data_IF_643257904368
#
_entry.id   IF_643257904368
#
_cell.length_a   1.000
_cell.length_b   1.000
_cell.length_c   1.000
_cell.angle_alpha   90.00
_cell.angle_beta   90.00
_cell.angle_gamma   90.00
#
_symmetry.space_group_name_H-M   'P 1'
#
loop_
_entity.id
_entity.type
_entity.pdbx_description
1 polymer ?
#
# COMPACT_ATOMS: atom_id res chain seq x y z
N UNK A 1 -2.07 -41.75 -2.41
CA UNK A 1 -1.06 -41.68 -1.78
C UNK A 1 0.02 -40.60 -2.05
N UNK A 2 0.67 -39.84 -3.24
CA UNK A 2 0.87 -38.82 -3.75
C UNK A 2 0.21 -37.33 -3.26
N UNK A 3 -0.47 -37.28 -3.37
CA UNK A 3 -1.45 -35.78 -3.13
C UNK A 3 -1.46 -35.69 -1.25
N UNK A 4 -1.49 -36.61 -0.65
CA UNK A 4 -1.48 -36.67 0.44
C UNK A 4 -0.09 -36.61 1.55
N UNK A 5 0.99 -36.89 0.65
CA UNK A 5 1.93 -36.65 1.38
C UNK A 5 2.71 -35.26 0.57
N UNK A 6 2.12 -34.70 -0.42
CA UNK A 6 2.22 -33.27 -0.53
C UNK A 6 2.17 -32.53 0.23
N UNK A 7 0.39 -32.93 0.51
CA UNK A 7 -0.14 -32.12 1.71
C UNK A 7 0.85 -32.08 3.01
N UNK A 8 1.23 -33.22 3.28
CA UNK A 8 1.77 -33.30 4.34
C UNK A 8 2.91 -32.37 4.91
N UNK A 9 3.64 -32.75 3.61
CA UNK A 9 5.02 -31.86 3.73
C UNK A 9 4.62 -30.48 3.76
N UNK A 10 3.90 -30.21 2.84
CA UNK A 10 3.51 -28.30 2.37
C UNK A 10 2.77 -27.98 3.86
N UNK A 11 2.12 -28.68 4.93
CA UNK A 11 1.32 -27.95 5.88
C UNK A 11 2.98 -28.08 6.83
N UNK A 12 3.49 -29.05 6.91
CA UNK A 12 4.82 -29.16 7.85
C UNK A 12 6.10 -28.65 7.49
N UNK A 13 6.06 -27.99 6.49
CA UNK A 13 7.02 -26.50 5.82
C UNK A 13 5.84 -25.32 6.54
N UNK A 14 4.99 -25.35 6.12
CA UNK A 14 4.13 -24.08 6.64
C UNK A 14 4.11 -23.83 8.06
N UNK A 15 3.82 -24.97 9.13
CA UNK A 15 4.24 -24.96 10.70
C UNK A 15 5.76 -24.62 10.81
N UNK A 16 6.96 -24.82 10.30
CA UNK A 16 7.81 -24.69 10.65
C UNK A 16 8.41 -23.30 10.45
N UNK A 17 7.70 -22.74 8.94
CA UNK A 17 7.77 -21.57 9.04
C UNK A 17 7.12 -20.71 9.74
N UNK A 18 5.91 -20.67 9.92
CA UNK A 18 5.32 -20.46 11.00
C UNK A 18 5.84 -20.52 12.32
N UNK A 19 6.76 -21.07 13.31
CA UNK A 19 7.06 -21.50 14.39
C UNK A 19 8.48 -20.67 14.17
N UNK A 20 9.14 -20.76 13.39
CA UNK A 20 10.69 -19.69 12.75
C UNK A 20 10.34 -18.37 12.89
N UNK A 21 9.21 -18.33 12.39
CA UNK A 21 9.03 -16.50 11.90
C UNK A 21 7.85 -15.94 13.30
N UNK A 22 7.45 -16.97 14.08
CA UNK A 22 6.47 -16.60 15.60
C UNK A 22 6.87 -15.51 16.12
N UNK A 23 7.80 -14.94 16.53
CA UNK A 23 8.07 -13.21 16.91
C UNK A 23 7.59 -12.59 16.31
N UNK A 24 8.33 -12.31 15.15
CA UNK A 24 7.95 -11.47 14.66
C UNK A 24 6.38 -10.41 13.95
N UNK A 25 6.37 -11.35 13.12
CA UNK A 25 5.23 -11.40 13.09
C UNK A 25 3.28 -11.28 13.92
N UNK A 26 3.60 -11.84 15.10
CA UNK A 26 2.81 -12.13 15.91
C UNK A 26 3.12 -10.74 16.94
N UNK A 27 4.41 -10.39 17.17
CA UNK A 27 4.77 -9.21 17.66
C UNK A 27 4.15 -8.18 17.03
N UNK A 28 3.76 -8.00 15.68
CA UNK A 28 3.13 -6.52 14.95
C UNK A 28 1.37 -6.65 15.03
N UNK A 29 1.13 -8.08 15.44
CA UNK A 29 -0.70 -8.43 15.74
C UNK A 29 -0.83 -7.69 17.21
N UNK A 30 0.39 -8.31 17.63
CA UNK A 30 -0.06 -7.85 19.24
C UNK A 30 0.07 -6.45 19.75
N UNK A 31 1.14 -5.79 19.23
CA UNK A 31 1.40 -4.34 18.84
C UNK A 31 -0.03 -3.62 18.52
N UNK A 32 -0.61 -4.51 17.19
CA UNK A 32 -1.90 -3.36 16.93
C UNK A 32 -2.80 -3.99 17.56
N UNK A 33 -2.98 -4.71 18.48
CA UNK A 33 -3.79 -4.84 19.15
C UNK A 33 -3.66 -3.95 21.33
N UNK A 34 -2.62 -3.49 20.94
CA UNK A 34 -1.94 -3.19 21.83
C UNK A 34 -1.35 -2.55 22.14
N UNK A 35 -1.26 -0.80 21.50
CA UNK A 35 -0.81 -0.14 20.99
C UNK A 35 0.17 0.49 22.11
N UNK A 36 -0.71 0.90 23.43
CA UNK A 36 -0.12 1.31 24.58
C UNK A 36 1.20 1.11 25.07
N UNK A 37 0.46 -0.57 25.25
CA UNK A 37 1.52 -1.66 25.96
C UNK A 37 2.94 -1.88 24.94
N UNK A 38 3.31 -1.77 23.75
CA UNK A 38 3.73 -2.14 23.09
C UNK A 38 4.70 -0.78 22.34
N UNK A 39 4.47 0.84 22.87
CA UNK A 39 4.93 2.12 22.24
C UNK A 39 6.47 1.84 22.81
N UNK A 40 7.51 0.94 22.62
CA UNK A 40 8.58 0.93 22.09
C UNK A 40 8.93 0.34 21.09
N UNK A 41 8.41 -0.68 20.47
CA UNK A 41 8.38 -1.73 19.79
C UNK A 41 7.98 -1.95 18.37
N UNK A 42 6.94 -1.73 18.12
CA UNK A 42 5.96 -2.33 17.20
C UNK A 42 4.94 -1.34 16.77
N UNK A 43 4.18 -0.21 17.61
CA UNK A 43 3.19 0.36 17.57
C UNK A 43 3.82 1.69 17.56
N UNK A 44 5.04 1.75 17.94
CA UNK A 44 5.76 3.34 17.70
C UNK A 44 5.47 4.21 16.20
N UNK A 45 6.18 3.56 15.21
CA UNK A 45 5.60 3.83 13.83
C UNK A 45 3.84 4.34 13.53
N UNK A 46 2.87 3.13 13.71
CA UNK A 46 1.91 4.01 13.47
C UNK A 46 0.93 4.87 14.89
N UNK A 47 1.75 4.71 15.51
CA UNK A 47 1.21 6.02 16.71
C UNK A 47 1.64 7.46 15.99
N UNK A 48 3.07 7.54 15.87
CA UNK A 48 3.80 8.65 15.50
C UNK A 48 3.02 8.83 13.84
N UNK A 49 2.91 7.99 13.37
CA UNK A 49 2.05 8.24 12.18
C UNK A 49 0.12 9.17 12.33
N UNK A 50 -0.27 8.30 13.28
CA UNK A 50 -1.53 8.91 13.81
C UNK A 50 -1.11 10.96 14.15
N UNK A 51 -0.07 10.95 14.87
CA UNK A 51 0.33 12.50 15.52
C UNK A 51 0.41 13.01 14.37
N UNK A 52 1.31 12.63 13.43
CA UNK A 52 1.54 13.11 12.57
C UNK A 52 0.25 13.62 11.11
N UNK A 53 -0.28 12.67 11.32
CA UNK A 53 -1.45 13.37 10.22
C UNK A 53 -2.48 14.32 11.21
N UNK A 54 -2.77 14.14 12.93
CA UNK A 54 -3.13 15.18 13.68
C UNK A 54 -2.34 16.47 13.96
N UNK A 55 -1.13 16.45 13.60
CA UNK A 55 -0.63 17.59 13.31
C UNK A 55 -0.33 18.50 12.50
N UNK A 56 -0.75 17.77 11.16
CA UNK A 56 -0.95 18.59 10.05
C UNK A 56 -2.31 19.45 9.69
N UNK A 57 -3.35 19.06 10.05
CA UNK A 57 -4.94 20.26 10.27
C UNK A 57 -5.19 19.68 8.91
N UNK A 58 -5.55 20.83 8.32
CA UNK A 58 -6.62 21.04 7.46
C UNK A 58 -5.44 21.00 5.96
N UNK A 59 -4.61 22.43 6.17
CA UNK A 59 -3.67 23.05 5.28
C UNK A 59 -2.56 22.52 5.54
N UNK A 60 -1.56 21.87 6.45
CA UNK A 60 -0.58 21.00 6.60
C UNK A 60 0.44 22.12 7.36
N UNK A 61 1.50 21.92 7.36
CA UNK A 61 2.35 22.49 8.06
C UNK A 61 3.33 23.16 7.13
N UNK A 62 2.89 23.08 6.00
CA UNK A 62 4.26 23.14 4.35
C UNK A 62 5.11 22.51 4.41
N UNK A 63 5.07 22.58 2.85
CA UNK A 63 6.66 21.56 2.11
C UNK A 63 8.00 21.57 2.42
N UNK A 64 7.87 20.52 3.16
CA UNK A 64 9.28 20.29 3.70
C UNK A 64 9.69 20.28 5.23
N UNK A 65 8.25 20.67 6.06
CA UNK A 65 8.37 20.95 7.21
C UNK A 65 7.95 20.15 8.08
N UNK A 66 7.74 18.72 7.92
CA UNK A 66 7.47 17.31 8.68
C UNK A 66 8.84 17.47 9.36
N UNK A 67 8.02 17.23 10.77
CA UNK A 67 9.12 16.83 11.84
C UNK A 67 9.10 15.48 12.17
N UNK A 68 8.48 14.51 10.91
CA UNK A 68 8.53 13.09 11.45
C UNK A 68 9.17 12.26 10.28
N UNK A 69 9.93 13.26 9.21
CA UNK A 69 10.56 13.18 8.40
C UNK A 69 12.02 12.63 8.71
N UNK A 70 12.31 13.35 9.35
CA UNK A 70 13.39 13.87 10.39
C UNK A 70 14.50 12.66 11.07
N UNK A 71 13.39 11.55 11.06
CA UNK A 71 14.36 10.09 11.56
C UNK A 71 13.60 9.89 13.00
N UNK A 72 12.33 10.53 13.27
CA UNK A 72 11.38 10.20 14.03
C UNK A 72 10.67 8.73 13.90
N UNK A 73 10.13 8.83 12.62
CA UNK A 73 9.35 7.60 11.79
C UNK A 73 10.43 7.11 10.74
N UNK A 74 11.08 5.47 11.22
CA UNK A 74 11.58 4.71 10.53
C UNK A 74 11.19 4.45 8.98
N UNK A 75 11.81 4.37 8.05
CA UNK A 75 11.71 4.54 6.61
C UNK A 75 10.36 5.42 6.19
N UNK A 76 10.11 6.30 6.31
CA UNK A 76 8.88 7.27 6.51
C UNK A 76 8.93 7.62 4.79
N UNK A 77 9.71 7.40 4.19
CA UNK A 77 9.53 7.45 2.70
C UNK A 77 8.97 6.39 2.02
N UNK A 78 8.97 5.24 2.40
CA UNK A 78 8.53 3.80 1.80
C UNK A 78 7.46 3.81 2.23
N UNK A 79 6.56 3.20 2.83
CA UNK A 79 5.48 3.05 3.16
C UNK A 79 4.32 4.03 4.22
N UNK A 80 5.23 4.64 4.45
CA UNK A 80 4.56 6.17 5.61
C UNK A 80 4.52 7.19 4.64
N UNK A 81 4.91 6.92 3.77
CA UNK A 81 4.75 8.41 2.68
C UNK A 81 3.13 9.19 3.02
N UNK A 82 2.37 8.57 2.85
CA UNK A 82 1.20 9.68 3.02
C UNK A 82 1.18 10.27 4.34
N UNK A 83 1.22 9.52 5.49
CA UNK A 83 1.74 10.52 6.70
C UNK A 83 2.29 11.60 6.81
N UNK A 84 3.57 11.41 5.60
CA UNK A 84 4.13 12.47 5.59
C UNK A 84 3.82 13.48 4.57
N UNK A 85 2.94 13.32 3.45
CA UNK A 85 1.89 14.04 2.83
C UNK A 85 0.69 14.64 4.16
N UNK A 86 0.70 14.04 4.93
CA UNK A 86 -0.98 14.52 5.67
C UNK A 86 -0.05 15.24 6.68
N UNK A 87 1.08 15.42 7.17
CA UNK A 87 1.55 16.69 8.15
C UNK A 87 1.95 17.85 7.12
N UNK A 88 2.57 17.53 6.03
CA UNK A 88 3.23 18.67 4.83
C UNK A 88 1.59 19.10 4.16
N UNK A 89 1.00 18.53 3.80
CA UNK A 89 0.07 19.37 3.16
C UNK A 89 -1.17 19.35 3.65
N UNK A 90 -1.64 18.53 4.65
CA UNK A 90 -2.35 18.64 5.51
C UNK A 90 -3.75 17.30 4.72
N UNK A 91 -4.54 17.28 5.29
CA UNK A 91 -5.73 16.54 4.76
C UNK A 91 -6.43 16.89 3.27
N UNK A 92 -6.15 18.43 3.10
CA UNK A 92 -6.59 18.86 1.74
C UNK A 92 -5.37 18.13 0.56
N UNK A 93 -4.08 17.75 0.86
CA UNK A 93 -3.17 17.14 0.53
C UNK A 93 -3.50 15.94 0.25
N UNK A 94 -3.92 15.28 1.28
CA UNK A 94 -4.45 13.51 1.28
C UNK A 94 -5.20 13.19 0.54
N UNK A 95 -6.44 14.28 0.43
CA UNK A 95 -7.86 13.86 -0.42
C UNK A 95 -7.24 14.36 -2.01
N UNK A 96 -6.55 15.35 -2.69
CA UNK A 96 -5.74 15.32 -4.07
C UNK A 96 -5.21 14.21 -4.20
N UNK A 97 -4.63 13.72 -3.38
CA UNK A 97 -3.96 12.34 -3.77
C UNK A 97 -4.81 11.27 -4.13
N UNK A 98 -5.76 11.17 -3.32
CA UNK A 98 -6.86 10.18 -3.05
C UNK A 98 -8.00 10.23 -4.69
N UNK A 99 -7.89 11.47 -4.84
CA UNK A 99 -8.80 11.75 -5.82
C UNK A 99 -8.00 11.71 -7.32
N UNK A 100 -6.69 11.48 -6.82
CA UNK A 100 -6.15 11.28 -8.22
C UNK A 100 -6.06 9.82 -8.14
N UNK A 101 -6.24 9.14 -7.39
CA UNK A 101 -5.71 7.66 -7.28
C UNK A 101 -7.16 6.92 -7.84
N UNK A 102 -7.97 7.61 -7.41
CA UNK A 102 -9.79 7.71 -7.54
C UNK A 102 -9.43 7.56 -9.26
N UNK A 103 -9.72 8.68 -10.06
CA UNK A 103 -9.74 9.20 -11.31
C UNK A 103 -8.28 7.63 -12.31
N UNK A 104 -7.52 7.82 -11.76
CA UNK A 104 -6.76 6.60 -12.48
C UNK A 104 -7.18 5.10 -12.04
N UNK A 105 -7.59 4.45 -11.14
CA UNK A 105 -8.56 3.60 -11.39
C UNK A 105 -9.65 3.62 -12.16
N UNK A 106 -10.79 4.85 -12.16
CA UNK A 106 -11.59 4.60 -12.94
C UNK A 106 -11.60 4.86 -14.42
N UNK A 107 -10.43 5.46 -14.82
CA UNK A 107 -9.67 4.91 -16.24
C UNK A 107 -9.57 3.55 -16.14
N UNK A 108 -8.62 2.63 -15.53
CA UNK A 108 -8.49 1.32 -15.87
C UNK A 108 -9.48 0.63 -15.92
N UNK A 109 -10.42 1.00 -15.05
CA UNK A 109 -11.77 -0.02 -14.82
C UNK A 109 -12.32 0.25 -16.44
N UNK A 110 -12.25 1.58 -16.67
CA UNK A 110 -12.78 1.81 -18.07
C UNK A 110 -12.51 1.21 -19.24
N UNK A 111 -10.84 1.10 -19.20
CA UNK A 111 -9.84 0.40 -20.07
C UNK A 111 -10.20 -1.10 -20.22
N UNK A 112 -10.23 -1.92 -18.75
CA UNK A 112 -11.13 -3.23 -19.08
C UNK A 112 -12.26 -3.48 -19.41
N UNK A 113 -13.57 -2.66 -19.30
CA UNK A 113 -14.42 -2.69 -19.78
C UNK A 113 -14.98 -2.84 -21.56
N UNK A 114 -13.82 -1.65 -21.74
CA UNK A 114 -14.10 -1.75 -23.40
C UNK A 114 -12.63 -2.01 -23.95
N UNK A 115 -12.33 -3.18 -23.87
CA UNK A 115 -10.88 -3.43 -23.81
C UNK A 115 -11.27 -4.42 -25.41
N UNK A 116 -10.96 -4.40 -26.22
CA UNK A 116 -11.40 -4.83 -27.97
C UNK A 116 -11.18 -6.98 -27.67
N UNK A 117 -10.59 -7.64 -26.72
CA UNK A 117 -10.44 -9.22 -26.42
C UNK A 117 -10.01 -9.38 -24.96
N UNK A 118 -10.79 -10.31 -24.83
CA UNK A 118 -10.79 -10.86 -23.30
C UNK A 118 -9.67 -10.83 -22.60
N UNK A 119 -8.59 -10.92 -23.07
CA UNK A 119 -7.07 -11.26 -23.00
C UNK A 119 -6.66 -9.51 -22.34
N UNK A 120 -6.75 -9.04 -22.95
CA UNK A 120 -6.38 -7.17 -22.77
C UNK A 120 -7.23 -6.90 -21.61
N UNK A 121 -8.60 -7.32 -21.37
CA UNK A 121 -9.51 -7.02 -20.65
C UNK A 121 -9.37 -7.61 -19.40
N UNK A 122 -8.49 -9.01 -19.10
CA UNK A 122 -8.29 -9.61 -17.82
C UNK A 122 -6.99 -8.93 -17.36
N UNK A 123 -6.33 -8.97 -18.16
CA UNK A 123 -4.47 -7.67 -17.77
C UNK A 123 -5.17 -6.66 -16.99
N UNK A 124 -5.81 -5.67 -17.95
CA UNK A 124 -6.28 -4.26 -17.26
C UNK A 124 -7.10 -4.63 -16.21
N UNK A 125 -7.55 -5.47 -15.80
CA UNK A 125 -8.68 -5.62 -14.65
C UNK A 125 -7.54 -6.26 -13.59
N UNK A 126 -6.63 -7.04 -13.97
CA UNK A 126 -5.71 -7.39 -12.92
C UNK A 126 -4.60 -6.22 -12.20
N UNK A 127 -4.55 -5.23 -13.38
CA UNK A 127 -3.89 -4.35 -13.21
C UNK A 127 -4.51 -3.00 -12.18
N UNK A 128 -6.03 -3.18 -12.57
CA UNK A 128 -6.59 -2.31 -11.87
C UNK A 128 -6.60 -2.72 -10.23
N UNK A 129 -6.95 -4.34 -9.81
CA UNK A 129 -6.80 -4.77 -8.85
C UNK A 129 -5.84 -4.72 -7.88
N UNK A 130 -4.47 -4.78 -8.23
CA UNK A 130 -3.20 -4.58 -7.76
C UNK A 130 -2.83 -3.37 -7.59
N UNK A 131 -3.05 -2.85 -8.45
CA UNK A 131 -3.13 -1.21 -7.75
C UNK A 131 -4.01 -0.44 -6.66
N UNK A 132 -5.38 -0.98 -6.81
CA UNK A 132 -6.54 -0.65 -5.80
C UNK A 132 -6.39 -1.15 -4.37
N UNK A 133 -5.98 -2.65 -4.55
CA UNK A 133 -5.58 -3.11 -3.31
C UNK A 133 -3.97 -2.39 -2.56
N UNK A 134 -3.21 -2.22 -3.57
CA UNK A 134 -2.15 -1.36 -2.50
C UNK A 134 -2.35 -0.17 -2.33
N UNK A 135 -3.30 0.29 -2.88
CA UNK A 135 -3.37 2.18 -2.60
C UNK A 135 -4.37 1.69 -1.02
N UNK A 136 -5.60 0.80 -1.05
CA UNK A 136 -6.39 0.49 0.21
C UNK A 136 -5.64 -0.13 1.35
N UNK A 137 -4.57 -1.04 1.10
CA UNK A 137 -4.11 -2.05 2.32
C UNK A 137 -3.11 -0.62 3.09
N UNK A 138 -2.29 0.03 1.99
CA UNK A 138 -1.47 1.48 2.50
C UNK A 138 -2.49 2.09 3.81
N UNK A 139 -3.18 2.77 2.94
CA UNK A 139 -4.45 3.68 3.80
C UNK A 139 -4.76 2.72 5.09
N UNK A 140 -5.07 1.93 4.93
CA UNK A 140 -5.76 0.57 6.10
C UNK A 140 -4.25 0.51 7.28
N UNK A 141 -3.40 0.42 6.75
CA UNK A 141 -2.18 0.56 7.58
C UNK A 141 -1.93 1.57 8.58
N UNK A 142 -1.72 3.00 7.29
CA UNK A 142 -1.54 4.30 7.93
C UNK A 142 -2.08 4.43 9.22
N UNK A 143 -3.49 3.94 8.89
CA UNK A 143 -4.98 4.47 9.55
C UNK A 143 -4.89 3.80 10.54
N UNK A 144 -3.96 2.90 10.89
CA UNK A 144 -4.19 2.26 12.17
C UNK A 144 -5.30 0.97 11.99
N UNK A 145 -5.92 0.55 10.53
CA UNK A 145 -6.74 -0.45 10.85
C UNK A 145 -6.45 -1.79 10.47
N UNK A 146 -5.46 -1.80 10.08
CA UNK A 146 -4.29 -2.94 9.97
C UNK A 146 -3.23 -2.83 10.27
N UNK A 147 -2.30 -3.80 11.06
CA UNK A 147 -1.29 -3.98 11.44
C UNK A 147 -0.13 -3.58 10.33
N UNK A 148 1.05 -3.36 10.64
CA UNK A 148 2.27 -2.83 9.40
C UNK A 148 2.41 -3.75 8.64
N UNK A 149 2.20 -3.18 7.47
CA UNK A 149 2.62 -4.47 6.20
C UNK A 149 3.74 -4.52 5.63
N UNK A 150 3.84 -2.76 5.71
CA UNK A 150 4.72 -2.57 4.37
C UNK A 150 4.66 -2.25 3.03
N UNK A 151 3.52 -2.38 2.87
CA UNK A 151 3.22 -1.90 1.45
C UNK A 151 3.28 -0.59 1.43
N UNK A 152 4.20 -0.35 0.25
CA UNK A 152 4.23 1.24 -0.66
C UNK A 152 2.66 1.69 -1.42
N UNK A 153 3.00 2.97 -1.01
CA UNK A 153 2.14 3.62 -2.05
C UNK A 153 2.54 3.75 -3.11
N UNK A 154 2.08 3.28 -4.33
CA UNK A 154 2.43 3.16 -5.62
C UNK A 154 2.03 4.79 -6.11
N UNK A 155 3.59 4.72 -6.92
CA UNK A 155 4.03 6.01 -8.01
C UNK A 155 4.64 7.07 -6.65
N UNK A 156 4.29 6.94 -5.40
CA UNK A 156 4.61 8.21 -4.65
C UNK A 156 5.63 7.51 -3.51
N UNK A 157 5.45 6.38 -3.22
CA UNK A 157 6.82 5.61 -2.38
C UNK A 157 8.02 5.61 -3.22
N UNK A 158 9.02 5.62 -2.23
CA UNK A 158 10.46 5.72 -2.65
C UNK A 158 10.84 3.71 -2.79
N UNK A 159 10.94 3.67 -4.06
CA UNK A 159 10.90 2.14 -4.20
C UNK A 159 11.45 2.31 -5.50
N UNK A 160 12.31 2.19 -6.34
CA UNK A 160 13.02 1.82 -7.12
C UNK A 160 12.80 0.78 -8.18
N UNK A 161 12.61 -0.21 -7.39
CA UNK A 161 12.08 -1.78 -8.47
C UNK A 161 10.85 -1.88 -8.77
N UNK A 162 10.14 -1.26 -7.74
CA UNK A 162 8.29 -0.93 -7.61
C UNK A 162 8.13 0.12 -8.60
N UNK A 163 8.56 1.09 -8.85
CA UNK A 163 7.91 1.95 -10.00
C UNK A 163 8.25 1.34 -11.38
N UNK A 164 9.47 0.55 -11.37
CA UNK A 164 9.84 0.03 -12.30
C UNK A 164 8.76 -1.17 -12.85
N UNK A 165 7.59 -1.72 -12.05
CA UNK A 165 6.98 -2.76 -12.72
C UNK A 165 5.50 -1.80 -12.47
N UNK A 166 5.41 -0.66 -11.94
CA UNK A 166 4.39 -0.07 -12.35
C UNK A 166 4.63 0.98 -13.80
N UNK A 167 5.17 0.82 -13.77
CA UNK A 167 5.54 1.76 -15.13
C UNK A 167 5.24 0.92 -16.03
N UNK A 168 5.47 -0.47 -16.06
CA UNK A 168 5.06 -1.43 -17.23
C UNK A 168 3.93 -1.78 -17.16
N UNK A 169 3.36 -2.12 -15.93
CA UNK A 169 1.88 -2.44 -16.01
C UNK A 169 1.13 -0.76 -16.45
N UNK A 170 1.67 0.35 -16.48
CA UNK A 170 0.64 1.43 -16.83
C UNK A 170 1.08 1.55 -18.58
N UNK A 171 1.87 0.99 -19.07
CA UNK A 171 2.55 1.48 -20.73
C UNK A 171 1.64 -0.27 -21.21
N UNK A 172 1.52 -1.51 -20.74
CA UNK A 172 0.64 -2.28 -21.38
C UNK A 172 -0.50 -2.04 -21.12
N UNK A 173 -1.33 -1.23 -19.80
CA UNK A 173 -2.57 -0.49 -20.07
C UNK A 173 -3.03 0.11 -20.71
N UNK A 174 -2.30 1.35 -21.44
CA UNK A 174 -2.01 2.34 -22.32
C UNK A 174 -2.29 1.24 -23.82
N UNK A 175 -1.61 0.82 -23.70
CA UNK A 175 -1.12 -0.29 -24.63
C UNK A 175 -2.54 -1.08 -25.48
N UNK A 176 -3.25 -1.09 -24.45
CA UNK A 176 -4.65 -2.22 -24.60
C UNK A 176 -5.26 -1.00 -25.03
N UNK A 177 -5.51 0.16 -24.42
CA UNK A 177 -6.20 1.53 -24.53
C UNK A 177 -6.62 2.21 -25.75
N UNK A 178 -5.56 1.87 -26.56
CA UNK A 178 -5.00 2.86 -27.62
C UNK A 178 -6.11 1.46 -28.89
N UNK A 179 -6.41 0.42 -28.71
CA UNK A 179 -7.16 -0.76 -29.46
C UNK A 179 -8.21 -0.36 -29.20
N UNK A 180 -8.69 0.40 -28.26
CA UNK A 180 -10.36 0.83 -28.08
C UNK A 180 -10.69 1.75 -29.10
N UNK A 181 -11.61 1.08 -30.21
CA UNK A 181 -12.19 1.90 -30.90
C UNK A 181 -13.46 2.81 -30.10
N UNK A 182 -13.66 3.71 -29.77
CA UNK A 182 -14.87 4.28 -29.26
C UNK A 182 -15.53 4.50 -30.63
N UNK A 183 -16.92 3.97 -30.48
CA UNK A 183 -17.93 4.25 -31.43
C UNK A 183 -19.29 5.35 -31.09
#
# INVERSE_FOLDING_TARGET
GIGIAVAAVGIAILSVTVANSDNFRLQRVISWLNPEATADTGSFQVMQGLYAIGSGGLFGKGLGNSTQKLGVIPEAQNDMILVVICEELGVFGAVVILVLFALLLYRLIFIAKNAPDLFGSLIATGIFAHIALQVILNIAVVTGLLPTTGITLPFISYGGTAIVFLMAEMGIALGISRKIRLE
#
